data_IF_541400360316
#
_entry.id   IF_541400360316
#
_cell.length_a   1.000
_cell.length_b   1.000
_cell.length_c   1.000
_cell.angle_alpha   90.00
_cell.angle_beta   90.00
_cell.angle_gamma   90.00
#
_symmetry.space_group_name_H-M   'P 1'
#
loop_
_entity.id
_entity.type
_entity.pdbx_description
1 polymer ?
#
# COMPACT_ATOMS: atom_id res chain seq x y z
N UNK A 1 1.31 10.21 3.14
CA UNK A 1 1.45 9.07 3.02
C UNK A 1 3.10 8.79 1.76
N UNK A 2 3.95 7.73 1.58
CA UNK A 2 4.83 7.27 0.87
C UNK A 2 4.50 6.28 0.32
N UNK A 3 4.65 5.75 -0.87
CA UNK A 3 4.46 4.89 -1.83
C UNK A 3 5.69 4.30 -2.10
N UNK A 4 5.83 2.87 -2.02
CA UNK A 4 7.00 1.99 -2.57
C UNK A 4 6.44 0.74 -3.77
N UNK A 5 7.67 0.14 -4.72
CA UNK A 5 7.10 -0.56 -5.45
C UNK A 5 7.47 -2.21 -4.46
N UNK A 6 6.43 -3.18 -4.53
CA UNK A 6 6.95 -4.52 -4.05
C UNK A 6 6.77 -5.39 -5.12
N UNK A 7 6.84 -6.71 -4.60
CA UNK A 7 7.10 -7.23 -5.71
C UNK A 7 5.93 -8.01 -6.96
N UNK A 8 6.26 -7.38 -8.14
CA UNK A 8 5.04 -8.12 -9.00
C UNK A 8 4.59 -6.69 -8.99
N UNK A 9 3.18 -6.71 -9.30
CA UNK A 9 1.80 -5.70 -9.19
C UNK A 9 1.62 -5.07 -7.99
N UNK A 10 2.62 -5.81 -6.86
CA UNK A 10 2.67 -5.14 -5.15
C UNK A 10 3.14 -3.80 -5.15
N UNK A 11 2.16 -3.40 -4.43
CA UNK A 11 2.62 -1.82 -3.37
C UNK A 11 2.19 -1.71 -2.43
N UNK A 12 3.47 -0.73 -1.67
CA UNK A 12 3.45 -0.41 -0.17
C UNK A 12 3.14 0.79 0.89
N UNK A 13 2.02 0.82 0.81
CA UNK A 13 1.91 2.37 1.26
C UNK A 13 2.40 2.47 3.14
N UNK A 14 3.33 3.89 2.81
CA UNK A 14 3.15 3.77 4.50
C UNK A 14 2.49 5.19 5.08
N UNK A 15 2.15 5.28 6.32
CA UNK A 15 1.59 6.56 6.93
C UNK A 15 3.30 6.78 7.31
N UNK A 16 3.32 8.43 7.11
CA UNK A 16 5.01 8.88 7.26
C UNK A 16 4.20 10.25 7.94
N UNK A 17 3.03 10.99 8.19
CA UNK A 17 2.61 11.58 8.56
C UNK A 17 0.90 11.99 8.38
N UNK A 18 0.44 12.00 9.68
CA UNK A 18 -1.09 11.48 9.72
C UNK A 18 -1.56 12.39 10.89
N UNK A 19 -2.43 13.31 11.21
CA UNK A 19 -2.75 13.96 12.76
C UNK A 19 -3.42 12.94 13.55
N UNK A 20 -4.12 11.48 13.06
CA UNK A 20 -4.82 10.76 13.43
C UNK A 20 -5.04 9.02 13.60
N UNK A 21 -3.70 8.72 12.43
CA UNK A 21 -3.33 7.17 12.10
C UNK A 21 -2.05 6.94 12.65
N UNK A 22 -1.78 5.77 13.38
CA UNK A 22 -0.51 5.49 13.40
C UNK A 22 0.28 5.61 12.40
N UNK A 23 1.72 5.10 12.68
CA UNK A 23 2.86 5.14 11.16
C UNK A 23 2.56 3.63 11.27
N UNK A 24 2.08 3.24 10.06
CA UNK A 24 2.07 1.52 9.93
C UNK A 24 1.94 1.62 8.14
N UNK A 25 2.53 0.58 7.93
CA UNK A 25 2.69 0.13 6.43
C UNK A 25 1.69 -1.22 6.15
N UNK A 26 1.12 -1.11 4.55
CA UNK A 26 0.09 -1.69 4.23
C UNK A 26 0.37 -1.97 2.81
N UNK A 27 0.38 -3.48 2.60
CA UNK A 27 0.29 -4.01 1.28
C UNK A 27 -0.89 -3.63 0.11
N UNK A 28 -0.72 -3.37 -0.91
CA UNK A 28 -1.80 -3.30 -1.94
C UNK A 28 -0.97 -4.10 -3.43
N UNK A 29 -1.92 -4.49 -4.08
CA UNK A 29 -1.50 -4.40 -5.78
C UNK A 29 -2.53 -3.91 -6.16
N UNK A 30 -2.31 -3.24 -7.97
CA UNK A 30 -2.43 -2.56 -8.97
C UNK A 30 -3.36 -3.86 -9.69
N UNK A 31 -4.13 -4.17 -9.87
CA UNK A 31 -5.33 -4.75 -10.94
C UNK A 31 -6.13 -4.50 -12.07
N UNK A 32 -6.19 -5.26 -13.01
CA UNK A 32 -7.53 -4.51 -13.75
C UNK A 32 -8.91 -3.75 -12.87
N UNK A 33 -8.91 -4.73 -12.17
CA UNK A 33 -10.09 -3.61 -11.23
C UNK A 33 -9.88 -2.73 -10.67
N UNK A 34 -8.78 -2.41 -10.46
CA UNK A 34 -8.16 -1.34 -9.51
C UNK A 34 -7.37 -1.36 -8.62
N UNK A 35 -7.31 -1.18 -8.15
CA UNK A 35 -6.57 -1.38 -6.20
C UNK A 35 -7.22 -2.59 -5.59
N UNK A 36 -6.31 -3.91 -5.65
CA UNK A 36 -7.14 -4.38 -4.64
C UNK A 36 -6.16 -5.18 -3.60
N UNK A 37 -6.91 -6.07 -2.62
CA UNK A 37 -5.46 -6.98 -1.25
C UNK A 37 -4.93 -7.84 -2.26
N UNK A 38 -3.51 -7.90 -1.11
CA UNK A 38 -2.82 -8.72 -2.25
C UNK A 38 -3.32 -9.90 -1.80
N UNK A 39 -3.27 -10.59 -3.38
CA UNK A 39 -3.34 -11.87 -3.25
C UNK A 39 -1.99 -12.95 -2.45
N UNK A 40 -2.10 -13.77 -1.77
CA UNK A 40 -1.07 -14.82 -1.11
C UNK A 40 -0.36 -15.46 -1.84
#
# INVERSE_FOLDING_TARGET
LALRKGRGEERICKVISSPCLAEAEARFQISTEGVTDVKD
#
